data_IF_409021319959
#
_entry.id   IF_409021319959
#
_cell.length_a   1.000
_cell.length_b   1.000
_cell.length_c   1.000
_cell.angle_alpha   90.00
_cell.angle_beta   90.00
_cell.angle_gamma   90.00
#
_symmetry.space_group_name_H-M   'P 1'
#
loop_
_entity.id
_entity.type
_entity.pdbx_description
1 polymer ?
#
# COMPACT_ATOMS: atom_id res chain seq x y z
N UNK A 1 -6.18 35.99 -13.96
CA UNK A 1 -5.82 36.01 -12.23
C UNK A 1 -6.97 35.45 -11.38
N UNK A 2 -7.00 34.67 -10.88
CA UNK A 2 -5.70 34.13 -9.75
C UNK A 2 -6.48 32.04 -9.95
N UNK A 3 -6.03 30.78 -10.22
CA UNK A 3 -5.54 29.77 -9.79
C UNK A 3 -5.59 30.20 -8.49
N UNK A 4 -7.11 29.37 -7.17
CA UNK A 4 -6.66 29.43 -6.08
C UNK A 4 -5.64 27.96 -5.47
N UNK A 5 -4.62 28.80 -5.42
CA UNK A 5 -3.22 27.20 -4.99
C UNK A 5 -3.67 26.88 -3.63
N UNK A 6 -4.78 25.96 -3.77
CA UNK A 6 -5.70 24.92 -2.59
C UNK A 6 -4.12 24.57 -1.76
N UNK A 7 -3.81 25.31 -0.74
CA UNK A 7 -2.42 24.08 -0.47
C UNK A 7 -3.21 22.38 -0.39
N UNK A 8 -2.15 22.07 -1.25
CA UNK A 8 -1.76 20.16 -1.89
C UNK A 8 -1.28 20.18 -0.06
N UNK A 9 -2.34 20.03 1.07
CA UNK A 9 -1.68 18.94 2.46
C UNK A 9 -1.03 17.96 1.70
N UNK A 10 0.12 17.55 1.96
CA UNK A 10 1.15 16.34 1.23
C UNK A 10 0.57 15.07 1.28
N UNK A 11 0.42 14.40 0.38
CA UNK A 11 -0.94 13.19 -0.01
C UNK A 11 0.26 12.57 0.99
N UNK A 12 1.40 12.66 1.16
CA UNK A 12 2.33 11.55 2.44
C UNK A 12 1.79 11.79 3.15
N UNK A 13 2.02 10.90 4.15
CA UNK A 13 1.26 10.71 5.70
C UNK A 13 2.00 9.27 6.21
N UNK A 14 3.27 9.88 6.85
CA UNK A 14 4.20 8.52 7.66
C UNK A 14 5.41 7.81 6.58
N UNK A 15 5.35 8.62 5.45
CA UNK A 15 6.56 8.15 4.39
C UNK A 15 5.65 6.99 3.14
N UNK A 16 4.45 7.17 3.42
CA UNK A 16 3.45 5.94 2.00
C UNK A 16 2.53 7.73 1.20
N UNK A 17 2.05 7.16 0.30
CA UNK A 17 2.03 8.18 -0.38
C UNK A 17 0.08 7.73 -0.32
N UNK A 18 -1.14 8.46 -0.23
CA UNK A 18 -2.39 8.30 0.08
C UNK A 18 -2.95 9.11 -0.93
N UNK A 19 -3.32 8.77 -2.42
CA UNK A 19 -4.44 9.12 -3.20
C UNK A 19 -5.66 9.18 -3.37
N UNK A 20 -6.08 10.41 -3.14
CA UNK A 20 -7.76 10.26 -2.86
C UNK A 20 -8.54 9.78 -1.60
N UNK A 21 -7.95 9.13 -0.72
CA UNK A 21 -8.40 8.37 0.25
C UNK A 21 -8.53 7.25 -0.25
N UNK A 22 -8.38 6.47 -1.49
CA UNK A 22 -9.21 5.17 -2.01
C UNK A 22 -7.95 4.47 -1.78
N UNK A 23 -8.47 3.65 -0.74
CA UNK A 23 -7.44 2.29 -0.10
C UNK A 23 -6.77 1.44 -0.90
N UNK A 24 -7.51 1.07 -2.06
CA UNK A 24 -6.48 0.00 -2.70
C UNK A 24 -5.81 0.75 -3.54
N UNK A 25 -5.96 1.42 -4.33
CA UNK A 25 -4.58 3.10 -4.91
C UNK A 25 -3.71 2.85 -3.66
N UNK A 26 -4.06 3.49 -2.60
CA UNK A 26 -3.22 4.05 -1.41
C UNK A 26 -2.23 2.62 -0.93
N UNK A 27 -2.96 1.70 -1.30
CA UNK A 27 -2.07 0.32 -1.42
C UNK A 27 -1.20 -0.05 -2.45
N UNK A 28 -1.62 0.31 -3.61
CA UNK A 28 -0.86 -0.17 -5.13
C UNK A 28 0.49 0.75 -4.67
N UNK A 29 0.24 2.25 -4.32
CA UNK A 29 1.08 2.89 -4.03
C UNK A 29 2.14 2.69 -3.37
N UNK A 30 2.14 1.58 -2.54
CA UNK A 30 3.17 1.31 -1.12
C UNK A 30 4.44 0.43 -2.02
N UNK A 31 4.35 0.55 -3.45
CA UNK A 31 4.89 0.14 -4.59
C UNK A 31 5.51 0.80 -5.79
N UNK A 32 5.85 2.42 -5.60
CA UNK A 32 5.97 3.47 -6.38
C UNK A 32 6.84 3.10 -7.50
N UNK A 33 6.71 3.56 -8.93
CA UNK A 33 7.67 3.78 -9.51
C UNK A 33 8.39 4.80 -9.98
N UNK A 34 9.82 5.27 -9.78
CA UNK A 34 10.23 6.60 -9.98
C UNK A 34 11.34 6.02 -11.07
N UNK A 35 11.37 7.10 -11.51
CA UNK A 35 12.09 7.10 -12.55
C UNK A 35 12.14 5.40 -13.42
N UNK A 36 11.03 4.91 -13.57
CA UNK A 36 11.26 3.86 -14.20
C UNK A 36 11.54 2.31 -12.99
N UNK A 37 11.84 2.92 -11.46
CA UNK A 37 11.93 1.52 -10.66
C UNK A 37 10.89 1.84 -9.68
N UNK A 38 10.58 0.45 -9.73
CA UNK A 38 9.80 0.24 -8.74
C UNK A 38 10.57 0.23 -7.05
N UNK A 39 10.00 0.97 -6.18
CA UNK A 39 10.84 0.89 -4.96
C UNK A 39 9.76 0.30 -3.62
N UNK A 40 10.49 -0.19 -3.04
CA UNK A 40 9.83 -1.21 -1.88
C UNK A 40 9.18 -0.21 -1.15
N UNK A 41 8.18 0.16 -0.53
CA UNK A 41 7.64 0.83 0.80
C UNK A 41 7.46 -0.02 1.97
N UNK A 42 7.10 -1.28 1.43
CA UNK A 42 6.42 -2.47 2.62
C UNK A 42 7.97 -3.32 3.24
N UNK A 43 9.11 -3.06 3.46
CA UNK A 43 10.55 -3.99 3.80
C UNK A 43 9.93 -4.84 4.76
N UNK A 44 9.25 -4.83 5.60
CA UNK A 44 9.01 -5.65 6.65
C UNK A 44 7.39 -5.28 6.88
N UNK A 45 7.31 -6.65 8.74
CA UNK A 45 6.85 -6.17 9.31
C UNK A 45 5.81 -4.88 9.94
N UNK A 46 6.65 -3.78 10.44
CA UNK A 46 6.63 -2.58 10.91
C UNK A 46 6.39 -1.71 9.95
N UNK A 47 6.44 -1.13 8.50
CA UNK A 47 6.45 -1.10 7.82
C UNK A 47 5.22 -1.10 7.52
N UNK A 48 4.52 -2.25 7.49
CA UNK A 48 3.23 -2.45 7.17
C UNK A 48 2.24 -2.23 8.38
N UNK A 49 2.60 -2.60 9.39
CA UNK A 49 2.10 -1.99 10.17
C UNK A 49 1.80 -0.35 10.70
N UNK A 50 2.91 0.23 9.81
CA UNK A 50 2.54 1.93 10.05
C UNK A 50 1.91 2.31 8.97
N UNK A 51 1.87 1.76 7.87
CA UNK A 51 0.97 1.72 6.84
C UNK A 51 -0.42 1.58 7.00
N UNK A 52 -0.31 0.24 7.90
CA UNK A 52 -2.21 0.27 8.07
C UNK A 52 -2.86 1.25 9.28
N UNK A 53 -1.67 1.71 10.41
CA UNK A 53 -2.50 3.26 10.96
C UNK A 53 -2.17 4.56 10.47
N UNK A 54 -1.12 4.76 9.39
CA UNK A 54 -1.57 5.80 8.13
C UNK A 54 -2.70 5.63 7.54
N UNK A 55 -3.34 4.76 7.11
CA UNK A 55 -4.63 3.97 6.49
C UNK A 55 -6.29 4.55 7.42
N UNK A 56 -5.38 4.42 8.52
CA UNK A 56 -6.79 4.58 9.27
C UNK A 56 -7.12 2.71 9.96
N UNK A 57 -6.48 1.85 9.50
CA UNK A 57 -7.02 0.68 9.75
C UNK A 57 -6.85 0.23 10.95
N UNK A 58 -6.21 0.80 11.91
CA UNK A 58 -5.13 0.30 13.13
C UNK A 58 -4.96 1.62 13.93
N UNK A 59 -5.67 1.59 15.12
CA UNK A 59 -5.35 2.56 15.67
C UNK A 59 -3.73 2.39 16.29
N UNK A 60 -2.91 3.29 17.30
CA UNK A 60 -1.63 3.47 17.54
C UNK A 60 -1.35 2.25 18.60
N UNK A 61 -2.60 1.89 19.80
CA UNK A 61 -2.33 1.09 20.65
C UNK A 61 -2.13 -0.26 20.60
N UNK A 62 -3.71 -1.11 19.28
CA UNK A 62 -3.62 -2.02 18.14
C UNK A 62 -1.92 -2.37 17.58
N UNK A 63 -1.54 -1.10 17.02
CA UNK A 63 -0.12 -1.60 16.44
C UNK A 63 1.10 -1.55 16.93
N UNK A 64 0.85 -0.83 18.23
CA UNK A 64 2.27 -1.53 18.95
C UNK A 64 2.03 -2.73 19.90
N UNK A 65 0.81 -3.73 20.10
CA UNK A 65 0.39 -4.92 20.66
C UNK A 65 1.06 -5.45 19.35
N UNK A 66 0.15 -5.52 18.27
CA UNK A 66 0.90 -6.23 17.35
C UNK A 66 2.27 -6.56 16.77
N UNK A 67 2.95 -5.07 17.11
CA UNK A 67 4.21 -5.09 16.91
C UNK A 67 5.34 -5.83 17.90
N UNK A 68 4.86 -5.67 19.16
CA UNK A 68 5.55 -6.69 20.24
C UNK A 68 5.10 -7.61 20.25
N UNK A 69 3.97 -7.93 19.92
CA UNK A 69 3.24 -9.84 20.07
C UNK A 69 4.14 -11.00 18.65
N UNK A 70 4.35 -9.85 18.04
CA UNK A 70 4.93 -10.27 16.04
C UNK A 70 6.00 -10.12 15.61
N UNK A 71 6.55 -9.08 16.26
CA UNK A 71 7.88 -8.56 15.68
C UNK A 71 8.70 -9.82 15.68
N UNK A 72 9.82 -9.87 14.66
CA UNK A 72 10.77 -11.15 14.18
C UNK A 72 9.98 -12.59 14.03
N UNK A 73 8.69 -12.44 14.20
CA UNK A 73 7.92 -14.19 13.87
C UNK A 73 8.18 -14.63 12.33
N UNK A 74 7.79 -15.87 12.17
CA UNK A 74 7.96 -16.13 11.05
C UNK A 74 6.53 -15.99 10.10
N UNK A 75 5.26 -15.80 11.24
CA UNK A 75 3.93 -15.31 10.89
C UNK A 75 4.30 -13.63 10.26
N UNK A 76 4.57 -12.91 11.31
CA UNK A 76 4.87 -11.69 10.80
C UNK A 76 5.43 -11.78 8.88
N UNK A 77 6.72 -12.25 9.03
CA UNK A 77 7.07 -12.58 7.72
C UNK A 77 6.29 -13.06 6.31
N UNK A 78 5.44 -14.03 6.48
CA UNK A 78 4.46 -14.65 5.91
C UNK A 78 3.55 -13.36 5.37
N UNK A 79 3.09 -12.79 6.50
CA UNK A 79 1.86 -12.00 6.51
C UNK A 79 2.27 -10.80 5.35
N UNK A 80 3.09 -10.18 5.74
CA UNK A 80 3.86 -9.03 4.80
C UNK A 80 4.15 -10.03 3.13
N UNK A 81 4.78 -10.87 3.12
CA UNK A 81 5.28 -11.96 1.79
C UNK A 81 3.80 -12.09 1.59
N UNK A 82 2.34 -12.36 1.97
CA UNK A 82 1.26 -12.52 1.23
C UNK A 82 0.63 -10.93 1.19
N UNK A 83 0.70 -10.04 1.54
CA UNK A 83 0.20 -8.97 1.08
C UNK A 83 1.12 -8.26 -0.23
N UNK A 84 2.63 -8.22 -0.03
CA UNK A 84 3.19 -8.07 -1.03
C UNK A 84 2.64 -9.11 -2.40
N UNK A 85 2.59 -10.00 -2.71
CA UNK A 85 2.33 -11.03 -3.57
C UNK A 85 0.70 -10.55 -4.04
N UNK A 86 0.33 -10.21 -3.10
CA UNK A 86 -1.16 -9.55 -3.66
C UNK A 86 -1.42 -8.16 -4.12
N UNK A 87 -0.57 -7.18 -3.53
CA UNK A 87 -0.52 -6.20 -4.66
C UNK A 87 -0.02 -6.46 -5.70
N UNK A 88 1.01 -6.97 -5.84
CA UNK A 88 2.44 -7.22 -7.12
C UNK A 88 0.57 -7.68 -8.04
N UNK A 89 0.54 -9.11 -7.73
CA UNK A 89 -1.01 -9.71 -8.47
C UNK A 89 -1.76 -8.55 -9.16
N UNK A 90 -2.47 -7.65 -8.18
CA UNK A 90 -3.31 -7.43 -8.11
C UNK A 90 -2.84 -5.80 -9.66
N UNK A 91 -1.72 -5.25 -9.11
CA UNK A 91 -1.60 -4.28 -10.35
C UNK A 91 -1.25 -4.87 -11.39
N UNK A 92 -0.62 -6.30 -11.87
CA UNK A 92 -0.66 -6.85 -12.99
C UNK A 92 -1.85 -6.75 -13.45
N UNK A 93 -2.71 -7.23 -13.12
CA UNK A 93 -4.38 -7.31 -13.60
C UNK A 93 -5.06 -5.97 -14.12
N UNK A 94 -4.63 -5.00 -13.26
CA UNK A 94 -5.13 -3.63 -13.50
C UNK A 94 -4.14 -3.30 -14.50
N UNK A 95 -2.46 -3.40 -14.64
CA UNK A 95 -2.13 -2.55 -15.98
C UNK A 95 -2.53 -3.97 -17.16
N UNK A 96 -3.12 -5.30 -17.05
CA UNK A 96 -3.49 -5.68 -18.02
C UNK A 96 -4.54 -5.15 -18.71
N UNK A 97 -5.76 -4.91 -17.96
CA UNK A 97 -6.96 -4.45 -18.33
C UNK A 97 -6.59 -2.94 -19.14
N UNK A 98 -6.00 -1.91 -18.50
CA UNK A 98 -5.55 -0.91 -19.21
C UNK A 98 -4.92 -0.79 -20.53
N UNK A 99 -4.67 -2.17 -20.97
CA UNK A 99 -3.44 -2.43 -22.01
C UNK A 99 -4.70 -3.03 -22.99
N UNK A 100 -6.14 -3.47 -22.58
CA UNK A 100 -6.99 -3.95 -23.37
C UNK A 100 -6.77 -5.31 -23.30
N UNK A 101 -5.86 -6.07 -22.18
CA UNK A 101 -6.48 -7.36 -21.51
C UNK A 101 -7.18 -7.99 -21.67
N UNK A 102 -8.10 -9.37 -22.27
CA UNK A 102 -8.97 -9.35 -21.56
C UNK A 102 -9.60 -9.89 -20.42
N UNK A 103 -10.74 -9.40 -19.63
CA UNK A 103 -11.37 -9.97 -18.75
C UNK A 103 -11.72 -11.61 -18.41
N UNK A 104 -10.35 -12.58 -18.17
CA UNK A 104 -10.44 -13.50 -17.77
C UNK A 104 -11.85 -14.04 -16.94
N UNK A 105 -12.57 -14.33 -17.48
CA UNK A 105 -14.33 -15.05 -16.24
C UNK A 105 -13.33 -16.10 -15.59
N UNK A 106 -12.94 -15.35 -14.11
CA UNK A 106 -12.51 -16.33 -12.80
C UNK A 106 -13.48 -16.17 -11.99
N UNK A 107 -14.62 -16.99 -12.49
CA UNK A 107 -15.79 -17.19 -11.37
C UNK A 107 -15.08 -17.38 -10.04
N UNK A 108 -15.36 -16.29 -9.33
CA UNK A 108 -15.45 -16.49 -7.58
C UNK A 108 -16.37 -17.36 -7.66
#
# INVERSE_FOLDING_TARGET
MTASKAKRHSDWRDGFLFLGNQLALDFLNTRPVDNGTPTELLPDFSALLRWFEAARLLSHPKRARFHKQWRNSKRAREVVKALRSFRDIFREQVLRWSQGGVLNHATI
#
